data_IF_323811908692
#
_entry.id   IF_323811908692
#
_cell.length_a   1.000
_cell.length_b   1.000
_cell.length_c   1.000
_cell.angle_alpha   90.00
_cell.angle_beta   90.00
_cell.angle_gamma   90.00
#
_symmetry.space_group_name_H-M   'P 1'
#
loop_
_entity.id
_entity.type
_entity.pdbx_description
1 polymer ?
#
# COMPACT_ATOMS: atom_id res chain seq x y z
N UNK A 1 5.17 -21.29 -10.57
CA UNK A 1 4.15 -20.97 -11.68
C UNK A 1 3.41 -20.27 -11.69
N UNK A 2 2.37 -20.13 -10.52
CA UNK A 2 0.85 -19.61 -10.21
C UNK A 2 0.62 -17.87 -10.33
N UNK A 3 1.79 -17.37 -9.48
CA UNK A 3 1.50 -15.89 -9.47
C UNK A 3 2.27 -15.37 -10.91
N UNK A 4 3.15 -15.63 -11.43
CA UNK A 4 4.39 -15.35 -12.09
C UNK A 4 3.80 -15.78 -13.86
N UNK A 5 2.33 -16.38 -14.11
CA UNK A 5 1.56 -16.68 -14.99
C UNK A 5 0.73 -16.41 -15.40
N UNK A 6 -0.03 -15.47 -13.57
CA UNK A 6 -1.29 -14.60 -13.93
C UNK A 6 -0.79 -13.11 -14.33
N UNK A 7 0.45 -12.97 -13.83
CA UNK A 7 1.00 -11.70 -14.33
C UNK A 7 1.58 -11.63 -15.72
N UNK A 8 1.92 -12.64 -16.17
CA UNK A 8 2.01 -12.48 -17.91
C UNK A 8 1.11 -12.02 -18.86
N UNK A 9 -0.27 -13.00 -18.25
CA UNK A 9 -1.58 -12.53 -18.69
C UNK A 9 -2.02 -11.06 -18.73
N UNK A 10 -2.44 -10.83 -16.97
CA UNK A 10 -2.68 -9.59 -16.83
C UNK A 10 -1.81 -8.11 -17.86
N UNK A 11 -0.42 -8.48 -17.96
CA UNK A 11 0.44 -7.52 -18.53
C UNK A 11 -0.12 -6.96 -20.06
N UNK A 12 -1.00 -8.11 -20.39
CA UNK A 12 -1.36 -7.76 -21.85
C UNK A 12 -2.70 -7.00 -21.84
N UNK A 13 -3.53 -6.72 -20.52
CA UNK A 13 -4.69 -6.50 -20.51
C UNK A 13 -4.63 -4.90 -20.03
N UNK A 14 -4.42 -4.30 -21.04
CA UNK A 14 -4.05 -2.75 -21.34
C UNK A 14 -5.71 -2.33 -21.04
N UNK A 15 -6.07 -2.49 -21.44
CA UNK A 15 -7.47 -1.34 -21.12
C UNK A 15 -8.24 -1.29 -19.80
N UNK A 16 -7.51 -2.55 -18.69
CA UNK A 16 -8.80 -2.19 -18.31
C UNK A 16 -8.82 -1.28 -16.98
N UNK A 17 -10.14 -1.17 -16.88
CA UNK A 17 -10.64 0.52 -15.75
C UNK A 17 -10.72 -0.21 -14.38
N UNK A 18 -10.74 -2.05 -13.95
CA UNK A 18 -11.67 -2.63 -12.96
C UNK A 18 -10.71 -3.58 -13.05
N UNK A 19 -10.21 -3.98 -11.88
CA UNK A 19 -8.87 -5.11 -11.47
C UNK A 19 -9.69 -5.53 -10.01
N UNK A 20 -9.82 -6.69 -9.55
CA UNK A 20 -9.79 -7.28 -8.33
C UNK A 20 -9.63 -8.88 -8.48
N UNK A 21 -8.37 -8.93 -7.36
CA UNK A 21 -7.87 -10.23 -7.40
C UNK A 21 -7.45 -10.34 -6.27
N UNK A 22 -8.02 -11.47 -5.67
CA UNK A 22 -8.24 -12.49 -4.66
C UNK A 22 -7.12 -13.48 -4.48
N UNK A 23 -5.77 -13.06 -3.76
CA UNK A 23 -4.88 -14.11 -3.58
C UNK A 23 -4.48 -14.65 -2.38
N UNK A 24 -5.05 -14.08 -1.04
CA UNK A 24 -5.33 -14.58 0.05
C UNK A 24 -4.58 -15.79 0.28
N UNK A 25 -3.50 -15.88 1.45
CA UNK A 25 -2.94 -17.14 1.93
C UNK A 25 -2.24 -18.36 0.78
N UNK A 26 -1.61 -17.77 0.02
CA UNK A 26 -1.01 -18.48 -0.82
C UNK A 26 0.65 -18.46 -0.70
N UNK A 27 1.46 -18.55 -1.64
CA UNK A 27 2.62 -18.31 -1.43
C UNK A 27 3.66 -17.86 -2.63
N UNK A 28 2.80 -16.41 -2.85
CA UNK A 28 3.54 -15.46 -4.16
C UNK A 28 4.84 -15.25 -3.56
N UNK A 29 4.89 -15.00 -2.68
CA UNK A 29 6.36 -14.55 -2.27
C UNK A 29 6.52 -13.17 -2.88
N UNK A 30 8.17 -12.76 -2.67
CA UNK A 30 8.61 -11.46 -3.18
C UNK A 30 8.99 -11.24 -4.38
N UNK A 31 9.36 -12.12 -5.23
CA UNK A 31 9.22 -12.58 -6.52
C UNK A 31 7.65 -12.48 -7.16
N UNK A 32 6.93 -13.12 -6.63
CA UNK A 32 5.61 -13.04 -7.27
C UNK A 32 4.89 -12.09 -7.19
N UNK A 33 5.11 -10.90 -5.92
CA UNK A 33 4.43 -10.13 -6.03
C UNK A 33 5.09 -8.70 -7.00
N UNK A 34 6.57 -8.96 -7.00
CA UNK A 34 7.39 -7.80 -7.79
C UNK A 34 6.88 -8.53 -9.53
N UNK A 35 6.52 -9.08 -9.64
CA UNK A 35 5.87 -9.78 -11.31
C UNK A 35 4.73 -9.44 -11.60
N UNK A 36 3.58 -9.66 -9.86
CA UNK A 36 2.18 -8.91 -10.42
C UNK A 36 2.31 -7.30 -10.68
N UNK A 37 3.77 -6.86 -9.73
CA UNK A 37 3.82 -5.45 -9.63
C UNK A 37 3.97 -4.98 -11.08
N UNK A 38 4.91 -5.48 -11.85
CA UNK A 38 5.57 -5.09 -13.20
C UNK A 38 4.63 -6.15 -14.48
N UNK A 39 3.47 -6.55 -14.05
CA UNK A 39 2.07 -6.61 -14.64
C UNK A 39 1.32 -5.57 -14.79
N UNK A 40 1.00 -5.38 -13.65
CA UNK A 40 -0.01 -3.91 -13.29
C UNK A 40 1.01 -2.79 -13.61
N UNK A 41 1.81 -2.30 -13.78
CA UNK A 41 2.57 -1.21 -14.78
C UNK A 41 1.79 -0.80 -15.99
N UNK A 42 1.32 -2.02 -16.86
CA UNK A 42 1.08 -1.95 -17.82
C UNK A 42 -0.48 -1.41 -17.96
N UNK A 43 -1.11 -1.89 -16.94
CA UNK A 43 -2.84 -1.12 -16.78
C UNK A 43 -3.19 0.32 -16.24
N UNK A 44 -2.59 1.16 -17.12
CA UNK A 44 -2.20 2.53 -17.23
C UNK A 44 -3.86 2.92 -16.67
N UNK A 45 -4.94 2.16 -17.34
CA UNK A 45 -6.19 3.03 -17.44
C UNK A 45 -6.77 2.29 -16.01
N UNK A 46 -6.09 1.75 -15.17
CA UNK A 46 -7.10 1.37 -14.10
C UNK A 46 -7.83 2.73 -13.36
N UNK A 47 -9.09 2.48 -12.61
CA UNK A 47 -9.55 3.53 -11.95
C UNK A 47 -10.09 3.02 -10.57
N UNK A 48 -10.29 1.48 -10.57
CA UNK A 48 -10.57 0.79 -9.48
C UNK A 48 -9.66 -0.96 -9.18
N UNK A 49 -8.46 -0.39 -8.44
CA UNK A 49 -7.63 -1.72 -7.93
C UNK A 49 -8.09 -2.44 -6.65
N UNK A 50 -8.37 -3.40 -6.22
CA UNK A 50 -8.63 -4.20 -5.17
C UNK A 50 -7.17 -5.44 -5.12
N UNK A 51 -6.81 -5.60 -4.25
CA UNK A 51 -5.57 -6.45 -4.22
C UNK A 51 -5.39 -7.38 -3.20
N UNK A 52 -6.49 -8.50 -3.05
CA UNK A 52 -6.05 -9.04 -1.55
C UNK A 52 -4.69 -10.72 -1.14
N UNK A 53 -3.76 -10.12 -0.76
CA UNK A 53 -2.25 -10.32 -0.65
C UNK A 53 -2.28 -11.08 0.63
N UNK A 54 -3.21 -10.97 1.31
CA UNK A 54 -3.15 -11.54 2.63
C UNK A 54 -2.43 -12.53 3.27
N UNK A 55 -1.07 -12.76 4.07
CA UNK A 55 -0.62 -13.82 4.39
C UNK A 55 0.13 -14.66 3.06
N UNK A 56 1.06 -14.06 2.71
CA UNK A 56 1.47 -14.25 0.96
C UNK A 56 3.39 -14.91 1.03
N UNK A 57 3.81 -14.30 2.15
CA UNK A 57 5.25 -14.13 2.52
C UNK A 57 5.86 -13.24 1.46
N UNK A 58 5.13 -12.21 1.37
CA UNK A 58 5.73 -10.76 0.07
C UNK A 58 6.85 -10.25 0.88
N UNK A 59 8.11 -10.15 0.56
CA UNK A 59 8.62 -9.32 1.33
C UNK A 59 8.90 -7.92 1.27
N UNK A 60 9.82 -6.86 1.61
CA UNK A 60 10.12 -5.73 1.12
C UNK A 60 10.36 -5.60 -0.27
N UNK A 61 11.40 -6.30 -0.96
CA UNK A 61 10.88 -6.25 -2.27
C UNK A 61 10.10 -6.67 -3.59
N UNK A 62 9.03 -6.76 -3.07
CA UNK A 62 7.69 -7.74 -3.70
C UNK A 62 7.09 -6.09 -3.18
N UNK A 63 6.69 -5.68 -1.94
CA UNK A 63 6.07 -4.45 -1.76
C UNK A 63 6.82 -3.18 -2.39
N UNK A 64 7.77 -3.01 -2.62
CA UNK A 64 7.83 -1.76 -3.62
C UNK A 64 7.82 -2.55 -4.68
N UNK A 65 7.94 -3.36 -5.19
CA UNK A 65 7.48 -3.77 -6.95
C UNK A 65 6.42 -3.58 -6.94
N UNK A 66 5.13 -3.48 -6.20
CA UNK A 66 4.05 -3.39 -6.33
C UNK A 66 3.72 -2.05 -6.18
N UNK A 67 4.48 -1.17 -5.50
CA UNK A 67 4.79 0.70 -5.48
C UNK A 67 4.83 1.49 -6.76
N UNK A 68 5.92 0.34 -7.43
CA UNK A 68 6.70 0.69 -8.34
C UNK A 68 5.40 0.58 -9.58
N UNK A 69 4.31 -0.49 -9.67
CA UNK A 69 3.73 -0.39 -10.60
C UNK A 69 2.33 0.36 -10.21
N UNK A 70 1.80 0.75 -8.89
CA UNK A 70 0.86 1.62 -8.62
C UNK A 70 1.50 3.25 -9.10
N UNK A 71 2.81 3.64 -9.15
CA UNK A 71 3.32 4.59 -9.52
C UNK A 71 2.96 4.71 -11.05
N UNK A 72 2.54 3.95 -12.01
CA UNK A 72 2.01 3.83 -13.39
C UNK A 72 0.36 4.50 -13.66
N UNK A 73 -0.20 3.83 -12.29
CA UNK A 73 -1.42 4.21 -12.73
C UNK A 73 -2.42 5.02 -11.88
N UNK A 74 -2.12 6.43 -12.30
CA UNK A 74 -2.07 7.88 -12.52
C UNK A 74 -4.03 7.95 -12.04
N UNK A 75 -4.30 7.44 -12.78
CA UNK A 75 -6.21 7.47 -13.10
C UNK A 75 -6.77 6.74 -11.93
N UNK A 76 -6.01 6.07 -10.80
CA UNK A 76 -6.60 5.58 -10.09
C UNK A 76 -7.27 6.36 -9.13
N UNK A 77 -8.61 5.94 -9.09
CA UNK A 77 -9.81 6.56 -8.27
C UNK A 77 -9.92 5.86 -6.75
N UNK A 78 -10.25 4.70 -6.74
CA UNK A 78 -10.50 3.43 -5.62
C UNK A 78 -8.95 2.62 -5.90
N UNK A 79 -8.22 2.69 -4.82
CA UNK A 79 -7.44 1.34 -4.06
C UNK A 79 -7.99 0.80 -2.94
N UNK A 80 -7.84 -0.78 -2.80
CA UNK A 80 -8.40 -1.11 -2.20
C UNK A 80 -6.71 -2.49 -2.00
N UNK A 81 -5.74 -1.86 -0.95
CA UNK A 81 -4.42 -2.82 -1.02
C UNK A 81 -4.39 -3.71 0.61
N UNK A 82 -4.72 -5.01 0.56
CA UNK A 82 -4.53 -5.97 1.56
C UNK A 82 -3.50 -6.85 1.78
N UNK A 83 -2.41 -6.10 2.67
CA UNK A 83 -1.19 -7.10 2.79
C UNK A 83 -0.41 -7.65 3.98
N UNK A 84 -1.78 -7.33 4.95
CA UNK A 84 -1.68 -7.58 6.32
C UNK A 84 -0.94 -9.35 6.37
N UNK A 85 -0.44 -9.71 7.24
CA UNK A 85 0.47 -10.99 7.36
C UNK A 85 1.25 -11.03 6.35
N UNK A 86 2.22 -10.78 6.23
CA UNK A 86 3.38 -10.56 5.10
C UNK A 86 4.98 -9.96 5.82
N UNK A 87 5.93 -9.40 5.30
CA UNK A 87 7.29 -9.27 6.21
C UNK A 87 7.86 -8.10 5.33
N UNK A 88 6.83 -7.42 5.21
CA UNK A 88 7.13 -5.82 4.28
C UNK A 88 8.36 -5.07 4.83
N UNK A 89 7.99 -4.86 6.23
CA UNK A 89 9.47 -4.08 6.35
C UNK A 89 9.19 -2.30 6.38
N UNK A 90 9.94 -2.05 6.66
CA UNK A 90 10.49 -0.12 6.20
C UNK A 90 10.79 0.25 4.71
N UNK A 91 11.87 -0.68 3.94
CA UNK A 91 11.92 -0.25 2.67
C UNK A 91 10.39 -0.45 1.90
N UNK A 92 9.84 -1.58 2.06
CA UNK A 92 9.03 -2.39 1.44
C UNK A 92 7.89 -0.96 1.41
N UNK A 93 7.40 -0.28 2.88
CA UNK A 93 6.02 0.68 3.06
C UNK A 93 6.77 1.75 2.20
N UNK A 94 8.09 2.14 2.41
CA UNK A 94 8.42 3.26 1.81
C UNK A 94 8.06 2.90 0.40
N UNK A 95 8.56 2.04 -0.26
CA UNK A 95 8.20 1.44 -1.53
C UNK A 95 7.06 1.74 -1.79
N UNK A 96 5.93 1.13 -0.95
CA UNK A 96 4.44 1.37 -1.21
C UNK A 96 3.97 3.07 -1.49
N UNK A 97 4.94 3.66 -0.07
CA UNK A 97 4.83 5.36 -0.53
C UNK A 97 5.10 5.96 -1.72
N UNK A 98 6.06 5.42 -1.77
CA UNK A 98 6.87 6.47 -3.69
C UNK A 98 6.16 5.57 -4.42
N UNK A 99 5.15 4.90 -4.65
CA UNK A 99 4.18 4.47 -5.65
C UNK A 99 2.75 5.10 -5.32
N UNK A 100 2.21 5.24 -3.94
CA UNK A 100 1.02 6.17 -3.88
C UNK A 100 1.12 7.78 -4.14
N UNK A 101 2.66 8.07 -4.03
CA UNK A 101 2.95 9.82 -4.29
C UNK A 101 2.39 9.96 -5.68
N UNK A 102 1.96 9.39 -6.52
CA UNK A 102 1.79 9.57 -7.99
C UNK A 102 0.38 9.28 -8.54
N UNK A 103 -0.47 8.71 -7.47
CA UNK A 103 -1.61 8.43 -7.32
C UNK A 103 -2.42 9.68 -6.82
N UNK A 104 -2.19 10.83 -7.51
CA UNK A 104 -2.96 11.93 -7.31
C UNK A 104 -4.54 12.25 -7.34
N UNK A 105 -4.86 11.58 -8.32
CA UNK A 105 -6.51 11.51 -8.54
C UNK A 105 -7.10 10.42 -7.34
N UNK A 106 -6.27 9.32 -6.51
CA UNK A 106 -7.26 8.79 -5.58
C UNK A 106 -7.76 9.16 -4.55
N UNK A 107 -9.34 9.14 -4.22
CA UNK A 107 -10.29 9.53 -3.37
C UNK A 107 -10.46 8.74 -2.42
N UNK A 108 -10.40 7.15 -3.03
CA UNK A 108 -10.91 6.22 -1.62
C UNK A 108 -9.59 4.97 -1.50
N UNK A 109 -9.28 5.71 -0.38
CA UNK A 109 -7.54 4.02 0.14
C UNK A 109 -8.14 3.61 1.04
N UNK A 110 -8.18 2.21 0.79
CA UNK A 110 -8.21 1.10 1.88
C UNK A 110 -6.90 0.63 1.83
N UNK A 111 -5.96 1.13 3.10
CA UNK A 111 -4.68 0.07 2.66
C UNK A 111 -4.28 -1.04 4.30
N UNK A 112 -4.19 -2.13 4.24
CA UNK A 112 -4.02 -3.15 5.25
C UNK A 112 -2.31 -3.38 5.34
N UNK A 113 -1.84 -2.89 6.09
CA UNK A 113 -0.22 -3.33 6.37
C UNK A 113 0.10 -3.90 7.68
N UNK A 114 -1.00 -4.15 8.56
CA UNK A 114 -1.50 -5.31 9.58
C UNK A 114 -0.07 -5.99 9.64
N UNK A 115 0.13 -6.28 10.84
CA UNK A 115 1.49 -7.36 11.15
C UNK A 115 2.56 -7.66 9.89
N UNK A 116 3.58 -6.36 9.81
CA UNK A 116 4.50 -6.28 9.19
C UNK A 116 5.76 -5.96 9.29
N UNK A 117 5.85 -5.83 9.83
CA UNK A 117 7.85 -5.34 10.78
C UNK A 117 7.60 -3.92 10.58
N UNK A 118 6.67 -2.69 10.23
CA UNK A 118 6.94 -1.74 9.70
C UNK A 118 7.53 -0.88 10.92
N UNK A 119 8.09 -0.65 10.95
CA UNK A 119 9.44 0.85 11.97
C UNK A 119 8.85 2.10 11.71
N UNK A 120 9.89 3.20 12.43
CA UNK A 120 9.08 4.39 12.11
C UNK A 120 9.31 4.88 10.51
N UNK A 121 10.70 4.63 10.17
CA UNK A 121 11.08 4.72 8.93
C UNK A 121 10.24 4.41 7.80
N UNK A 122 9.37 3.35 7.74
CA UNK A 122 8.59 2.87 6.70
C UNK A 122 7.36 3.61 6.88
N UNK A 123 7.05 3.74 8.30
CA UNK A 123 5.08 4.54 8.52
C UNK A 123 6.09 5.92 7.81
N UNK A 124 7.01 7.15 8.07
CA UNK A 124 7.01 8.29 7.56
C UNK A 124 7.50 8.17 6.12
N UNK A 125 8.04 7.40 5.36
CA UNK A 125 8.09 6.82 3.90
C UNK A 125 6.69 6.87 3.76
N UNK A 126 5.67 6.31 4.30
CA UNK A 126 4.47 5.92 3.68
C UNK A 126 3.51 7.52 3.67
N UNK A 127 3.85 8.08 5.11
CA UNK A 127 3.47 9.39 5.13
C UNK A 127 3.54 10.44 4.12
N UNK A 128 5.15 10.41 3.71
CA UNK A 128 5.45 11.32 2.68
C UNK A 128 4.73 11.06 1.17
N UNK A 129 4.73 9.62 0.73
CA UNK A 129 3.95 9.26 -0.11
C UNK A 129 2.74 9.57 -0.13
N UNK A 130 1.05 9.58 0.83
CA UNK A 130 -0.01 10.01 0.98
C UNK A 130 -0.22 11.70 1.06
N UNK A 131 1.19 12.38 1.42
CA UNK A 131 1.25 13.65 1.25
C UNK A 131 1.15 14.49 -0.18
N UNK A 132 0.56 13.85 -1.34
CA UNK A 132 0.44 13.76 -2.40
C UNK A 132 -0.81 13.20 -3.23
N UNK A 133 -1.64 12.23 -2.36
CA UNK A 133 -3.09 11.88 -2.41
C UNK A 133 -3.68 13.18 -1.92
N UNK A 134 -3.79 14.33 -2.44
CA UNK A 134 -4.06 15.67 -2.03
C UNK A 134 -5.79 15.21 -2.37
N UNK A 135 -6.17 14.17 -3.27
CA UNK A 135 -7.57 14.28 -3.61
C UNK A 135 -8.63 13.52 -2.98
N UNK A 136 -7.87 12.57 -1.69
CA UNK A 136 -8.40 11.70 -0.95
C UNK A 136 -9.45 12.45 -0.25
N UNK A 137 -10.36 11.64 0.03
CA UNK A 137 -11.67 12.21 0.59
C UNK A 137 -11.94 11.28 1.85
N UNK A 138 -11.34 9.82 1.57
CA UNK A 138 -11.74 8.55 2.56
C UNK A 138 -10.54 7.63 2.52
N UNK A 139 -9.90 7.38 3.92
CA UNK A 139 -8.79 6.91 4.00
C UNK A 139 -8.99 5.65 5.34
N UNK A 140 -8.44 4.49 4.73
CA UNK A 140 -8.72 3.23 5.75
C UNK A 140 -7.33 3.06 5.99
N UNK A 141 -6.51 3.01 7.16
CA UNK A 141 -5.44 2.63 6.98
C UNK A 141 -4.80 1.58 8.44
N UNK A 142 -4.73 0.68 8.37
CA UNK A 142 -4.68 -0.28 9.17
C UNK A 142 -2.84 -0.42 9.45
N UNK A 143 -2.30 0.07 10.20
CA UNK A 143 -1.17 -1.00 10.82
C UNK A 143 -0.95 -1.10 11.95
N UNK A 144 -2.20 -2.08 12.28
CA UNK A 144 -2.01 -3.21 13.48
C UNK A 144 -0.80 -3.55 13.83
N UNK A 145 -0.22 -4.01 15.01
CA UNK A 145 0.76 -4.80 15.00
C UNK A 145 1.73 -4.64 14.37
N UNK A 146 2.65 -3.32 14.32
CA UNK A 146 3.95 -3.03 13.71
C UNK A 146 4.95 -2.81 15.19
N UNK A 147 5.63 -1.33 14.39
CA UNK A 147 6.60 -1.10 15.49
C UNK A 147 7.46 0.48 15.23
N UNK A 148 6.23 1.27 15.02
CA UNK A 148 6.03 2.66 14.35
C UNK A 148 6.66 3.29 15.65
N UNK A 149 5.93 3.63 16.84
CA UNK A 149 6.91 4.61 17.55
C UNK A 149 6.08 5.58 17.19
N UNK A 150 6.28 6.14 18.38
CA UNK A 150 5.84 7.90 18.22
C UNK A 150 6.44 9.02 16.85
N UNK A 151 7.50 8.88 16.70
CA UNK A 151 8.37 8.90 15.35
C UNK A 151 7.91 8.69 13.99
N UNK A 152 7.26 7.53 13.86
CA UNK A 152 6.63 6.61 13.01
C UNK A 152 5.44 7.75 12.69
N UNK A 153 4.62 7.77 13.98
CA UNK A 153 3.45 8.15 13.97
C UNK A 153 2.91 9.40 14.09
N UNK A 154 4.51 10.77 14.20
CA UNK A 154 4.69 11.39 14.18
C UNK A 154 4.38 11.84 12.62
N UNK A 155 5.24 11.16 12.01
CA UNK A 155 5.87 10.86 10.16
C UNK A 155 4.74 11.21 9.58
N UNK A 156 3.72 9.85 9.80
CA UNK A 156 2.07 9.81 9.01
C UNK A 156 1.52 10.96 9.33
N UNK A 157 1.36 11.60 10.30
CA UNK A 157 0.74 12.78 10.67
C UNK A 157 0.89 13.90 9.84
N UNK A 158 2.48 14.24 9.52
CA UNK A 158 2.43 15.03 9.12
C UNK A 158 1.96 14.84 7.19
N UNK A 159 2.40 13.50 6.87
CA UNK A 159 1.42 13.22 5.73
C UNK A 159 0.62 13.59 5.87
N UNK A 160 -0.39 12.94 6.52
CA UNK A 160 -2.12 13.51 6.44
C UNK A 160 -2.25 14.84 6.62
N UNK A 161 -1.85 15.89 7.24
CA UNK A 161 -1.82 17.22 7.17
C UNK A 161 -1.88 18.10 6.13
N UNK A 162 -1.35 17.37 4.76
CA UNK A 162 -1.64 17.46 3.45
C UNK A 162 -3.21 17.01 2.89
N UNK A 163 -3.69 16.25 3.53
CA UNK A 163 -4.88 15.48 2.96
C UNK A 163 -6.24 16.72 3.24
N UNK A 164 -6.08 18.04 2.60
CA UNK A 164 -7.00 18.79 3.14
C UNK A 164 -8.76 18.36 2.84
N UNK A 165 -8.69 17.29 2.26
CA UNK A 165 -9.93 16.58 1.79
C UNK A 165 -10.95 15.56 2.01
N UNK A 166 -9.60 15.50 3.10
CA UNK A 166 -9.77 14.15 4.28
C UNK A 166 -11.62 14.20 4.95
N UNK A 167 -12.36 13.58 4.64
CA UNK A 167 -13.82 13.45 4.95
C UNK A 167 -13.97 12.29 5.92
N UNK A 168 -13.50 11.12 5.45
CA UNK A 168 -13.31 10.29 6.51
C UNK A 168 -12.18 9.53 6.75
N UNK A 169 -11.51 9.08 8.15
CA UNK A 169 -10.32 8.75 8.58
C UNK A 169 -10.72 7.27 9.16
N UNK A 170 -10.20 6.20 8.95
CA UNK A 170 -9.95 5.25 9.81
C UNK A 170 -8.70 5.08 10.28
N UNK A 171 -8.15 5.20 11.17
CA UNK A 171 -6.38 5.06 11.58
C UNK A 171 -6.31 3.99 12.64
N UNK A 172 -5.64 2.67 12.24
CA UNK A 172 -5.44 1.70 13.07
C UNK A 172 -3.83 1.64 13.55
N UNK A 173 -3.57 2.05 14.62
CA UNK A 173 -1.87 2.06 14.72
C UNK A 173 -1.84 1.70 16.34
N UNK A 174 -2.86 0.59 16.78
CA UNK A 174 -2.54 -0.40 17.89
C UNK A 174 -1.43 -0.96 17.73
N UNK A 175 -0.25 -0.79 18.84
CA UNK A 175 0.80 -1.40 18.66
C UNK A 175 1.25 -1.30 20.20
N UNK A 176 2.66 -2.58 20.63
CA UNK A 176 2.96 -2.44 22.06
C UNK A 176 3.87 -1.60 22.06
N UNK A 177 4.56 -0.41 20.99
CA UNK A 177 5.54 0.60 21.22
C UNK A 177 4.99 2.04 21.63
N UNK A 178 3.95 2.34 21.32
CA UNK A 178 3.58 3.25 21.84
C UNK A 178 3.57 3.48 23.40
N UNK A 179 4.70 4.34 23.84
CA UNK A 179 4.81 4.78 25.41
C UNK A 179 3.82 5.72 25.43
N UNK A 180 2.87 5.61 26.38
CA UNK A 180 2.02 6.20 26.86
C UNK A 180 2.28 7.65 26.61
N UNK A 181 1.61 8.95 25.76
CA UNK A 181 1.65 10.51 26.27
C UNK A 181 1.65 10.86 27.93
N UNK A 182 3.14 11.39 28.30
CA UNK A 182 3.20 11.79 29.19
C UNK A 182 2.47 12.57 29.61
N UNK A 183 1.44 12.94 30.21
CA UNK A 183 0.67 13.44 30.87
C UNK A 183 0.87 13.57 32.50
#
# INVERSE_FOLDING_TARGET
MGASGLGSGLANCINLSNLTLKLRSNQIGAMGASGLGSALANCINLSNLTLNLFSNQIGAMGASGLGSALANCINLSNLTLKLRSNQIGDEGASGLGSGLANCINLSNLTLDLSFNQIGAMGASGLGSGLANCINLSNLTLNLFSNQIGDEGASGLGSGLANSINLSNLTLDLQQKQFICFGL
#
